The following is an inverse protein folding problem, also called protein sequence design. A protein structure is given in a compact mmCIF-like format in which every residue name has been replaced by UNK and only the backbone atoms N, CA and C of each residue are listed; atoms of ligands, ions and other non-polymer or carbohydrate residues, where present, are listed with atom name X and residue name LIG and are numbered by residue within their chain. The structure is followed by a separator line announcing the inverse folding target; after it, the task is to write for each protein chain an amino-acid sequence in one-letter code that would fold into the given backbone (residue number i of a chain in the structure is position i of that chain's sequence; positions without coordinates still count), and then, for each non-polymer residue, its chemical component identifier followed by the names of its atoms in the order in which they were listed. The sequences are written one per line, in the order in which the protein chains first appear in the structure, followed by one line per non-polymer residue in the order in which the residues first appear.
data_IF_038637054805
#
_entry.id   IF_038637054805
#
_cell.length_a   1.000
_cell.length_b   1.000
_cell.length_c   1.000
_cell.angle_alpha   90.00
_cell.angle_beta   90.00
_cell.angle_gamma   90.00
#
_symmetry.space_group_name_H-M   'P 1'
#
loop_
_entity.id
_entity.type
_entity.pdbx_description
1 polymer ?
#
# COMPACT_ATOMS: atom_id res chain seq x y z
N UNK A 1 -0.50 7.08 15.41
CA UNK A 1 0.63 6.52 16.17
C UNK A 1 0.71 4.95 15.82
N UNK A 2 1.51 4.24 15.45
CA UNK A 2 1.31 2.46 15.56
C UNK A 2 1.96 2.65 14.00
N UNK A 3 3.55 2.76 13.95
CA UNK A 3 4.29 2.11 12.91
C UNK A 3 5.00 0.85 13.28
N UNK A 4 4.42 -0.05 13.78
CA UNK A 4 5.32 -0.94 14.66
C UNK A 4 4.76 -2.60 14.72
N UNK A 5 4.24 -2.97 13.41
CA UNK A 5 4.14 -4.35 12.94
C UNK A 5 5.30 -5.51 12.40
N UNK A 6 5.81 -4.49 11.25
CA UNK A 6 6.65 -5.68 10.58
C UNK A 6 8.01 -5.87 11.24
N UNK A 7 8.45 -4.73 12.06
CA UNK A 7 10.09 -4.89 12.87
C UNK A 7 9.69 -6.01 14.01
N UNK A 8 8.98 -6.02 14.49
CA UNK A 8 8.95 -7.16 15.35
C UNK A 8 8.46 -8.40 15.05
N UNK A 9 8.33 -9.01 14.06
CA UNK A 9 8.00 -10.15 13.18
C UNK A 9 9.15 -10.46 12.85
N UNK A 10 10.34 -10.65 12.07
CA UNK A 10 11.41 -10.76 11.25
C UNK A 10 12.26 -10.80 12.74
N UNK A 11 12.82 -12.55 13.10
CA UNK A 11 13.91 -12.66 13.48
C UNK A 11 14.81 -11.84 13.38
N UNK A 12 15.56 -11.00 14.90
CA UNK A 12 16.61 -10.44 14.63
C UNK A 12 17.50 -11.00 15.95
N UNK A 13 18.96 -10.76 15.84
CA UNK A 13 19.79 -11.36 17.29
C UNK A 13 19.73 -9.84 17.68
N UNK A 14 19.32 -8.77 17.46
CA UNK A 14 19.50 -7.61 18.14
C UNK A 14 18.28 -7.54 18.75
N UNK A 15 18.62 -6.97 20.22
CA UNK A 15 17.58 -6.29 21.57
C UNK A 15 17.07 -4.97 21.65
N UNK A 16 17.79 -4.43 20.94
CA UNK A 16 16.90 -2.74 20.84
C UNK A 16 16.27 -3.00 19.50
N UNK A 17 14.64 -2.57 20.20
CA UNK A 17 13.79 -2.67 18.96
C UNK A 17 14.09 -1.11 18.06
N UNK A 18 14.71 0.21 18.90
CA UNK A 18 14.90 1.27 18.23
C UNK A 18 15.78 1.43 17.10
N UNK A 19 16.94 0.09 17.36
CA UNK A 19 18.18 0.13 16.30
C UNK A 19 17.81 -0.92 15.78
N UNK A 20 16.89 -1.81 15.72
CA UNK A 20 16.19 -2.71 14.45
C UNK A 20 15.38 -1.90 13.71
N UNK A 21 14.33 -1.46 13.97
CA UNK A 21 13.86 -0.36 13.49
C UNK A 21 14.75 0.64 12.36
N UNK A 22 15.30 1.07 12.84
CA UNK A 22 16.18 2.36 12.31
C UNK A 22 17.12 1.01 11.32
N UNK A 23 17.84 0.40 11.17
CA UNK A 23 18.38 -0.82 10.46
C UNK A 23 17.17 -1.34 9.30
N UNK A 24 16.05 -1.33 9.75
CA UNK A 24 14.95 -2.41 8.98
C UNK A 24 14.78 -1.23 7.67
N UNK A 25 14.55 0.75 8.54
CA UNK A 25 14.04 1.45 7.27
C UNK A 25 15.06 1.14 6.26
N UNK A 26 16.71 1.80 6.70
CA UNK A 26 18.21 2.01 5.73
C UNK A 26 17.84 1.17 4.84
N UNK A 27 17.64 -0.20 5.41
CA UNK A 27 17.84 -1.82 4.54
C UNK A 27 16.22 -1.77 3.30
N UNK A 28 15.04 -1.53 3.89
CA UNK A 28 14.34 -0.93 3.11
C UNK A 28 14.45 0.01 2.01
N UNK A 29 14.77 1.10 2.37
CA UNK A 29 15.13 2.20 1.63
C UNK A 29 15.97 2.02 0.57
N UNK A 30 17.11 1.23 0.85
CA UNK A 30 18.01 0.35 -0.35
C UNK A 30 17.43 -0.50 -1.34
N UNK A 31 16.56 -1.37 -0.42
CA UNK A 31 15.99 -2.68 -1.24
C UNK A 31 14.98 -2.34 -2.23
N UNK A 32 14.29 -1.09 -2.06
CA UNK A 32 13.12 -0.55 -2.86
C UNK A 32 13.38 -0.15 -4.39
N UNK A 33 14.51 0.50 -4.13
CA UNK A 33 15.59 1.14 -5.56
C UNK A 33 15.75 0.15 -6.35
N UNK A 34 16.68 -1.05 -5.23
CA UNK A 34 17.18 -1.92 -6.25
C UNK A 34 15.68 -3.12 -6.70
N UNK A 35 14.32 -3.44 -5.95
CA UNK A 35 13.84 -3.84 -6.61
C UNK A 35 12.97 -3.75 -7.64
N UNK A 36 12.59 -2.29 -7.51
CA UNK A 36 12.62 -1.36 -8.64
C UNK A 36 13.00 -1.37 -10.22
N UNK A 37 14.12 -1.05 -10.23
CA UNK A 37 15.00 -0.59 -11.17
C UNK A 37 16.01 -2.12 -11.77
N UNK A 38 15.75 -2.98 -10.76
CA UNK A 38 15.89 -4.81 -11.91
C UNK A 38 15.45 -5.86 -11.49
N UNK A 39 14.50 -5.58 -10.35
CA UNK A 39 13.62 -6.73 -10.15
C UNK A 39 13.93 -7.60 -8.35
N UNK A 40 13.11 -8.14 -8.19
CA UNK A 40 13.54 -8.99 -6.78
C UNK A 40 14.32 -10.15 -6.97
N UNK A 41 14.02 -10.88 -8.25
CA UNK A 41 15.12 -12.14 -8.34
C UNK A 41 16.34 -11.84 -8.70
N UNK A 42 16.97 -10.78 -9.49
CA UNK A 42 18.10 -10.50 -9.87
C UNK A 42 19.19 -9.46 -8.80
N UNK A 43 18.35 -8.69 -7.73
CA UNK A 43 19.40 -8.12 -6.78
C UNK A 43 19.05 -9.19 -5.88
N UNK A 44 20.22 -8.95 -5.20
CA UNK A 44 21.18 -9.73 -4.34
C UNK A 44 21.51 -9.10 -2.75
N UNK A 45 21.40 -9.67 -1.79
CA UNK A 45 21.18 -9.27 -0.21
C UNK A 45 22.82 -8.65 -0.34
N UNK A 46 23.88 -9.40 -0.96
CA UNK A 46 24.97 -7.94 -0.98
C UNK A 46 25.35 -7.00 -2.18
N UNK A 47 24.08 -6.22 -2.84
CA UNK A 47 23.99 -5.44 -3.35
C UNK A 47 23.08 -4.67 -2.15
N UNK A 48 22.02 -5.21 -1.65
CA UNK A 48 21.41 -3.74 -0.59
C UNK A 48 22.18 -3.44 0.47
N UNK A 49 23.02 -4.58 0.92
CA UNK A 49 23.96 -4.07 1.89
C UNK A 49 24.79 -3.05 1.83
N UNK A 50 25.43 -3.02 0.56
CA UNK A 50 26.12 -2.04 0.09
C UNK A 50 25.62 -0.77 -0.05
N UNK A 51 24.40 -0.62 -1.09
CA UNK A 51 23.52 0.25 -1.54
C UNK A 51 23.05 1.03 0.52
N UNK A 52 22.98 0.23 1.41
CA UNK A 52 22.22 0.79 2.67
C UNK A 52 23.95 0.93 3.48
N UNK A 53 24.98 0.79 2.95
CA UNK A 53 25.85 1.34 3.73
C UNK A 53 25.98 0.69 4.85
N UNK A 54 26.00 -0.44 4.75
CA UNK A 54 26.50 -1.56 6.01
C UNK A 54 27.08 -2.76 5.17
N UNK A 55 27.67 -3.49 6.37
CA UNK A 55 28.49 -4.87 6.01
C UNK A 55 27.66 -5.90 5.58
N UNK A 56 28.14 -6.96 4.73
CA UNK A 56 27.16 -8.16 4.54
C UNK A 56 26.66 -8.81 6.14
N UNK A 57 27.62 -8.65 6.61
CA UNK A 57 27.60 -9.73 7.99
C UNK A 57 26.59 -8.47 8.71
N UNK A 58 26.87 -7.61 8.83
CA UNK A 58 25.59 -6.39 9.54
C UNK A 58 23.90 -7.05 9.26
N UNK A 59 24.07 -7.18 7.95
CA UNK A 59 22.43 -6.70 6.61
C UNK A 59 22.15 -8.47 7.96
N UNK A 60 22.65 -9.39 8.12
CA UNK A 60 22.03 -10.94 8.49
C UNK A 60 22.04 -11.17 9.83
N UNK A 61 22.70 -9.91 10.51
CA UNK A 61 22.09 -9.46 12.21
C UNK A 61 20.72 -8.92 12.12
N UNK A 62 20.28 -8.70 11.63
CA UNK A 62 18.57 -8.06 11.12
C UNK A 62 17.69 -8.87 10.55
N UNK A 63 18.24 -9.57 9.37
CA UNK A 63 17.32 -10.20 8.60
C UNK A 63 17.54 -11.68 8.57
N UNK A 64 16.86 -12.69 8.22
CA UNK A 64 17.82 -14.12 7.53
C UNK A 64 17.59 -14.38 6.38
N UNK A 65 16.89 -13.49 5.74
CA UNK A 65 16.67 -14.18 3.90
C UNK A 65 16.33 -12.89 3.28
N UNK A 66 16.54 -12.94 1.68
CA UNK A 66 15.90 -11.83 0.74
C UNK A 66 14.21 -11.67 1.09
N UNK A 67 14.11 -12.35 1.24
CA UNK A 67 12.53 -12.48 1.46
C UNK A 67 12.11 -12.06 2.17
N UNK A 68 12.87 -11.51 3.86
CA UNK A 68 12.34 -10.94 4.82
C UNK A 68 12.84 -9.38 4.52
N UNK A 69 13.68 -8.80 3.51
CA UNK A 69 13.69 -7.59 2.71
C UNK A 69 12.10 -7.31 2.23
N UNK A 70 12.07 -8.48 1.17
CA UNK A 70 10.92 -8.03 0.50
C UNK A 70 9.35 -7.91 1.37
N UNK A 71 9.34 -8.58 2.39
CA UNK A 71 8.14 -8.50 2.90
C UNK A 71 8.53 -6.97 4.13
N UNK A 72 9.33 -6.80 4.44
CA UNK A 72 9.33 -5.96 4.91
C UNK A 72 9.40 -4.18 4.00
N UNK A 73 9.61 -4.31 3.24
CA UNK A 73 9.20 -3.64 1.79
C UNK A 73 7.73 -3.52 1.64
N UNK A 74 7.14 -4.51 1.52
CA UNK A 74 5.52 -4.47 0.94
C UNK A 74 5.30 -3.86 2.03
N UNK A 75 5.55 -4.20 3.35
CA UNK A 75 4.64 -3.80 4.56
C UNK A 75 4.89 -1.94 4.66
N UNK A 76 5.92 -1.41 4.42
CA UNK A 76 6.50 -0.32 4.32
C UNK A 76 5.61 0.72 3.71
N UNK A 77 5.14 0.15 2.55
CA UNK A 77 4.88 0.61 1.03
C UNK A 77 3.11 0.29 1.38
N UNK A 78 2.81 -0.42 2.47
CA UNK A 78 1.32 -0.64 2.90
C UNK A 78 1.26 0.56 3.84
N UNK A 79 1.93 0.47 4.63
CA UNK A 79 1.84 1.69 5.47
C UNK A 79 1.80 3.15 5.08
N UNK A 80 3.24 3.06 4.58
CA UNK A 80 2.46 4.76 3.51
C UNK A 80 1.00 4.62 2.95
N UNK A 81 0.49 4.16 1.71
CA UNK A 81 -0.45 3.53 1.35
C UNK A 81 -1.95 3.85 2.39
N UNK A 82 -1.42 3.37 3.88
CA UNK A 82 -2.84 3.35 4.31
C UNK A 82 -2.87 4.87 5.40
N UNK A 83 -1.36 5.60 5.50
CA UNK A 83 -0.91 6.26 6.49
C UNK A 83 -1.96 7.97 5.18
N UNK A 84 -1.69 8.20 4.17
CA UNK A 84 -2.31 8.72 2.79
C UNK A 84 -3.70 8.96 3.11
N UNK A 85 -4.60 7.69 3.12
CA UNK A 85 -5.72 7.87 3.12
C UNK A 85 -6.14 7.82 4.46
N UNK A 86 -5.81 7.41 5.53
CA UNK A 86 -6.12 7.60 6.92
C UNK A 86 -6.20 9.45 7.23
N UNK A 87 -5.41 9.94 7.21
CA UNK A 87 -5.07 11.39 7.02
C UNK A 87 -5.92 12.25 6.01
N UNK A 88 -6.32 11.39 4.76
CA UNK A 88 -7.67 11.89 4.10
C UNK A 88 -9.12 11.86 4.77
N UNK A 89 -9.14 10.60 5.29
CA UNK A 89 -10.39 10.30 6.32
C UNK A 89 -10.85 11.42 7.28
N UNK A 90 -9.47 11.80 7.74
CA UNK A 90 -9.49 12.72 9.01
C UNK A 90 -9.36 13.97 8.20
N UNK A 91 -9.23 14.47 7.11
CA UNK A 91 -9.56 16.09 7.21
C UNK A 91 -10.93 16.08 6.17
N UNK A 92 -11.68 14.86 6.19
CA UNK A 92 -13.10 14.80 5.59
C UNK A 92 -13.55 15.03 6.46
N UNK A 93 -15.26 16.36 5.74
CA UNK A 93 -15.69 17.07 6.44
C UNK A 93 -17.28 16.58 6.28
N UNK A 94 -17.39 15.39 5.96
CA UNK A 94 -18.30 14.34 6.44
C UNK A 94 -19.47 14.55 4.83
N UNK A 95 -20.30 13.78 4.74
CA UNK A 95 -21.02 13.77 3.53
C UNK A 95 -20.40 13.00 2.32
N UNK A 96 -21.22 13.00 1.20
CA UNK A 96 -21.06 12.21 0.15
C UNK A 96 -19.34 13.03 -0.55
N UNK A 97 -19.08 14.46 -0.30
CA UNK A 97 -17.92 14.91 -0.48
C UNK A 97 -16.68 13.88 0.19
N UNK A 98 -16.87 13.57 1.58
CA UNK A 98 -15.88 12.78 2.08
C UNK A 98 -15.46 11.60 1.59
N UNK A 99 -16.28 10.89 0.50
CA UNK A 99 -16.26 9.77 -0.22
C UNK A 99 -15.15 9.70 -1.04
N UNK A 100 -15.83 11.06 -2.18
CA UNK A 100 -14.42 11.39 -3.16
C UNK A 100 -13.71 11.96 -3.09
N UNK A 101 -13.23 12.97 -1.84
CA UNK A 101 -12.19 13.06 -1.26
C UNK A 101 -10.87 12.19 -0.52
N UNK A 102 -11.77 11.35 -0.17
CA UNK A 102 -10.82 10.10 0.33
C UNK A 102 -10.73 9.33 -0.96
N UNK A 103 -11.57 9.14 -1.93
CA UNK A 103 -11.06 8.27 -2.89
C UNK A 103 -10.17 8.98 -4.00
N UNK A 104 -10.06 10.51 -4.10
CA UNK A 104 -9.33 11.57 -4.60
C UNK A 104 -7.23 10.77 -3.94
N UNK A 105 -7.91 11.21 -2.65
CA UNK A 105 -6.03 10.99 -1.91
C UNK A 105 -5.87 9.47 -2.23
N UNK A 106 -6.60 8.70 -2.33
CA UNK A 106 -6.08 7.27 -2.35
C UNK A 106 -5.39 6.99 -3.84
N UNK A 107 -6.45 7.41 -4.61
CA UNK A 107 -5.91 7.28 -6.24
C UNK A 107 -4.90 8.46 -6.62
N UNK A 108 -4.26 9.47 -5.86
CA UNK A 108 -3.26 10.17 -5.96
C UNK A 108 -1.98 9.45 -5.15
N UNK A 109 -2.21 9.00 -4.14
CA UNK A 109 -1.13 7.97 -3.40
C UNK A 109 -0.83 6.85 -4.65
N UNK A 110 -1.51 6.07 -5.02
CA UNK A 110 -1.39 4.86 -5.77
C UNK A 110 -0.51 5.81 -7.49
N UNK A 111 -0.65 6.90 -7.61
CA UNK A 111 -0.39 7.50 -8.88
C UNK A 111 1.41 7.96 -8.57
N UNK A 112 1.10 8.21 -7.16
CA UNK A 112 2.63 8.83 -6.89
C UNK A 112 3.34 7.16 -6.37
N UNK A 113 3.22 6.33 -6.06
CA UNK A 113 3.80 5.34 -5.52
C UNK A 113 3.61 4.38 -6.95
N UNK A 114 3.14 4.53 -8.31
CA UNK A 114 2.76 3.70 -8.84
C UNK A 114 4.14 2.16 -9.03
N UNK A 115 5.39 2.76 -8.86
CA UNK A 115 6.26 1.41 -9.58
C UNK A 115 6.13 0.54 -8.21
N UNK A 116 5.69 1.07 -6.78
CA UNK A 116 5.43 0.20 -5.27
C UNK A 116 5.05 -0.65 -5.57
N UNK A 117 3.31 -0.08 -6.08
CA UNK A 117 2.14 -0.84 -6.25
C UNK A 117 2.52 -2.02 -6.86
N UNK A 118 3.35 -1.93 -8.22
CA UNK A 118 4.03 -3.18 -9.19
C UNK A 118 4.54 -4.09 -8.68
N UNK A 119 5.08 -3.36 -8.06
CA UNK A 119 6.31 -4.48 -7.50
C UNK A 119 5.41 -5.70 -5.87
N UNK A 120 4.57 -5.02 -5.65
CA UNK A 120 3.75 -5.64 -4.44
C UNK A 120 3.02 -6.92 -5.15
N UNK A 121 2.71 -6.41 -6.28
CA UNK A 121 1.56 -7.05 -7.16
C UNK A 121 2.66 -8.50 -7.84
N UNK A 122 3.91 -8.29 -8.44
CA UNK A 122 4.18 -8.81 -9.14
C UNK A 122 5.31 -9.61 -8.29
N UNK A 123 5.61 -9.56 -7.28
CA UNK A 123 6.70 -10.19 -6.01
C UNK A 123 6.06 -10.50 -4.62
N UNK A 124 4.44 -10.61 -4.49
CA UNK A 124 3.90 -11.13 -3.52
C UNK A 124 3.74 -12.58 -3.63
N UNK A 125 3.96 -13.46 -4.66
CA UNK A 125 3.98 -14.64 -5.19
C UNK A 125 5.66 -14.79 -4.70
N UNK A 126 6.15 -14.15 -4.75
CA UNK A 126 7.78 -14.69 -4.03
C UNK A 126 8.00 -14.92 -2.91
N UNK A 127 6.83 -14.47 -1.67
CA UNK A 127 7.07 -14.63 -0.48
C UNK A 127 6.64 -15.90 0.15
N UNK A 128 7.45 -16.07 0.87
CA UNK A 128 7.15 -17.60 1.96
C UNK A 128 5.04 -17.24 2.06
N UNK A 129 4.76 -18.41 2.48
CA UNK A 129 3.45 -18.21 2.93
C UNK A 129 3.01 -17.67 4.24
N UNK A 130 3.65 -16.93 4.65
CA UNK A 130 3.45 -16.91 5.98
C UNK A 130 3.32 -15.14 6.20
N UNK A 131 4.56 -14.85 5.25
CA UNK A 131 4.89 -13.52 4.97
C UNK A 131 3.71 -12.72 3.80
N UNK A 132 3.70 -13.77 2.77
CA UNK A 132 2.36 -13.42 2.06
C UNK A 132 1.14 -13.36 2.59
N UNK A 133 0.79 -14.13 3.54
CA UNK A 133 -0.38 -13.69 4.18
C UNK A 133 -0.57 -12.51 4.79
N UNK A 134 0.19 -12.32 5.34
CA UNK A 134 0.62 -10.28 5.98
C UNK A 134 0.50 -9.52 5.00
N UNK A 135 1.08 -9.63 3.97
CA UNK A 135 0.93 -9.09 2.90
C UNK A 135 -0.88 -8.64 2.41
N UNK A 136 -1.38 -9.81 2.36
CA UNK A 136 -2.81 -9.46 2.03
C UNK A 136 -3.78 -9.29 3.35
N UNK A 137 -3.59 -9.79 4.28
CA UNK A 137 -4.17 -8.69 5.38
C UNK A 137 -3.38 -7.45 5.76
N UNK A 138 -2.83 -7.12 4.93
CA UNK A 138 -2.45 -5.34 4.67
C UNK A 138 -3.23 -4.55 3.82
N UNK A 139 -3.69 -5.36 2.87
CA UNK A 139 -4.65 -5.11 1.46
C UNK A 139 -5.54 -5.08 2.06
N UNK A 140 -6.72 -6.19 2.70
CA UNK A 140 -7.85 -5.38 3.57
C UNK A 140 -7.90 -5.57 4.69
N UNK A 141 -6.68 -4.72 5.07
CA UNK A 141 -6.86 -3.32 5.84
C UNK A 141 -7.07 -2.31 5.29
N UNK A 142 -6.15 -2.12 4.26
CA UNK A 142 -6.28 -0.52 3.23
C UNK A 142 -7.99 -0.53 3.00
N UNK A 143 -8.77 -1.63 2.08
CA UNK A 143 -10.15 -1.74 2.05
C UNK A 143 -10.91 -1.57 2.87
N UNK A 144 -10.45 -1.82 4.57
CA UNK A 144 -11.10 -1.74 5.65
C UNK A 144 -11.44 -0.16 5.57
N UNK A 145 -10.81 0.45 5.41
CA UNK A 145 -10.85 2.44 5.41
C UNK A 145 -12.01 2.72 5.01
N UNK A 146 -12.35 2.10 3.27
CA UNK A 146 -13.37 2.46 2.87
C UNK A 146 -14.62 1.91 3.10
N UNK A 147 -14.86 0.99 3.62
CA UNK A 147 -15.94 0.41 4.42
C UNK A 147 -16.33 1.39 5.56
N UNK A 148 -15.30 1.43 6.51
CA UNK A 148 -15.88 2.58 7.60
C UNK A 148 -16.37 4.24 6.91
N UNK A 149 -15.82 4.34 5.62
CA UNK A 149 -16.19 5.47 5.01
C UNK A 149 -17.89 5.29 4.39
N UNK A 150 -18.06 3.99 3.92
CA UNK A 150 -19.47 4.14 3.75
C UNK A 150 -20.27 3.20 4.29
N UNK A 151 -19.91 2.99 5.50
CA UNK A 151 -21.19 2.67 6.70
C UNK A 151 -21.86 3.97 7.64
N UNK A 152 -20.35 5.21 7.47
CA UNK A 152 -20.52 6.01 8.08
C UNK A 152 -21.49 7.09 7.06
N UNK A 153 -21.55 7.10 5.67
CA UNK A 153 -22.67 7.90 4.92
C UNK A 153 -23.88 6.79 4.26
N UNK A 154 -24.40 5.72 4.56
CA UNK A 154 -25.15 4.65 4.67
C UNK A 154 -26.02 5.19 5.96
N UNK A 155 -25.45 5.10 7.14
CA UNK A 155 -25.80 5.81 8.46
C UNK A 155 -26.02 6.83 8.87
N UNK A 156 -25.71 8.15 8.16
CA UNK A 156 -26.51 9.48 7.65
C UNK A 156 -27.26 9.60 6.56
N UNK A 157 -27.68 8.40 6.15
CA UNK A 157 -28.95 9.03 5.38
C UNK A 157 -28.01 9.45 3.38
N UNK A 158 -26.68 9.30 3.85
CA UNK A 158 -26.04 10.27 2.30
C UNK A 158 -26.18 9.02 1.37
N UNK A 159 -26.13 7.60 1.33
CA UNK A 159 -25.86 6.85 0.27
C UNK A 159 -27.33 6.07 0.63
N UNK A 160 -27.68 5.57 -0.32
CA UNK A 160 -28.70 3.92 -0.04
C UNK A 160 -28.08 3.53 0.50
N UNK A 161 -29.28 2.57 1.76
CA UNK A 161 -28.81 1.10 2.21
C UNK A 161 -28.44 0.20 0.81
N UNK A 162 -27.22 -0.49 1.65
CA UNK A 162 -26.29 -1.50 1.05
C UNK A 162 -26.42 -2.70 1.87
N UNK A 163 -26.49 -3.58 1.57
CA UNK A 163 -26.10 -5.06 2.05
C UNK A 163 -24.68 -4.64 2.22
N UNK A 164 -24.22 -5.61 3.88
CA UNK A 164 -22.47 -5.86 3.77
C UNK A 164 -21.84 -6.61 3.15
N UNK A 165 -22.30 -7.33 2.06
CA UNK A 165 -21.49 -8.04 0.85
C UNK A 165 -21.55 -7.02 -0.28
N UNK A 166 -22.67 -5.94 -0.15
CA UNK A 166 -22.33 -4.77 -1.55
C UNK A 166 -21.27 -3.72 -0.89
N UNK A 167 -21.31 -3.28 0.21
CA UNK A 167 -20.18 -2.71 0.55
C UNK A 167 -18.92 -3.32 0.32
N UNK A 168 -18.68 -4.12 0.81
CA UNK A 168 -17.19 -4.99 1.23
C UNK A 168 -16.99 -4.90 -0.92
N UNK A 169 -17.94 -5.40 -1.95
CA UNK A 169 -17.44 -5.58 -3.09
C UNK A 169 -17.34 -3.91 -3.68
N UNK A 170 -18.09 -2.75 -2.82
CA UNK A 170 -17.85 -1.47 -3.47
C UNK A 170 -16.35 -0.92 -2.69
N UNK A 171 -15.88 -1.62 -1.53
CA UNK A 171 -14.80 -0.94 -1.01
C UNK A 171 -13.51 -1.78 -1.54
N UNK A 172 -13.71 -3.03 -2.06
CA UNK A 172 -12.60 -3.83 -3.22
C UNK A 172 -12.40 -3.03 -4.75
N UNK A 173 -14.22 -2.89 -5.51
CA UNK A 173 -13.63 -2.02 -6.42
C UNK A 173 -12.78 -0.23 -6.06
N UNK A 174 -13.34 0.30 -5.41
CA UNK A 174 -12.47 1.48 -4.87
C UNK A 174 -10.74 0.85 -4.92
N UNK A 175 -10.76 0.04 -4.53
CA UNK A 175 -9.08 -0.42 -4.03
C UNK A 175 -8.85 -0.83 -5.18
N UNK A 176 -8.99 -2.04 -6.25
CA UNK A 176 -8.74 -2.39 -7.54
C UNK A 176 -9.26 -0.98 -8.71
N UNK A 177 -9.72 0.09 -8.85
CA UNK A 177 -9.80 1.14 -9.45
C UNK A 177 -8.79 1.86 -9.32
N UNK A 178 -8.03 1.98 -7.86
CA UNK A 178 -6.71 2.87 -7.93
C UNK A 178 -5.48 2.03 -8.60
N UNK A 179 -5.67 0.46 -7.85
CA UNK A 179 -4.25 0.26 -8.69
C UNK A 179 -4.43 -0.34 -10.19
N UNK A 180 -5.92 0.34 -10.93
CA UNK A 180 -5.90 -0.13 -12.39
C UNK A 180 -5.28 1.01 -12.96
N UNK A 181 -4.87 2.16 -12.29
CA UNK A 181 -4.17 3.48 -12.90
C UNK A 181 -2.70 2.70 -13.09
N UNK A 182 -2.51 2.34 -11.87
CA UNK A 182 -1.03 1.65 -12.33
C UNK A 182 -0.90 0.71 -13.45
N UNK A 183 -1.67 -0.39 -13.38
CA UNK A 183 -1.85 -1.76 -13.55
C UNK A 183 -1.72 -1.23 -15.80
N UNK A 184 -2.37 -0.10 -15.43
CA UNK A 184 -2.94 0.33 -17.52
C UNK A 184 -2.62 1.75 -17.58
N UNK A 185 -1.45 2.16 -16.78
CA UNK A 185 -0.89 3.66 -16.97
C UNK A 185 0.01 3.39 -18.46
N UNK A 186 0.70 2.36 -19.38
CA UNK A 186 0.73 2.71 -20.00
C UNK A 186 -0.49 3.13 -21.14
N UNK A 187 -1.85 2.79 -20.98
CA UNK A 187 -2.32 3.59 -21.66
C UNK A 187 -2.82 4.97 -21.49
N UNK A 188 -3.50 4.39 -19.45
CA UNK A 188 -4.89 5.27 -19.50
C UNK A 188 -3.65 6.82 -19.24
N UNK A 189 -2.28 6.34 -18.84
CA UNK A 189 -1.80 8.22 -18.86
C UNK A 189 -1.33 8.91 -20.04
N UNK A 190 -1.72 8.03 -21.61
CA UNK A 190 -1.89 8.69 -22.90
C UNK A 190 -3.10 9.48 -22.59
N UNK A 191 -4.32 8.79 -22.25
CA UNK A 191 -5.70 9.64 -22.38
C UNK A 191 -5.90 10.41 -21.81
N UNK A 192 -5.65 10.26 -20.25
CA UNK A 192 -5.92 10.98 -18.96
C UNK A 192 -5.16 11.61 -18.16
N UNK A 193 -5.54 12.71 -17.51
CA UNK A 193 -4.69 12.70 -16.80
C UNK A 193 -5.30 12.39 -15.37
N UNK A 194 -3.88 12.41 -14.60
CA UNK A 194 -5.03 11.53 -12.96
C UNK A 194 -6.00 11.86 -12.44
N UNK A 195 -6.05 13.60 -12.83
CA UNK A 195 -7.40 14.47 -12.37
C UNK A 195 -8.89 14.05 -13.08
N UNK A 196 -8.46 13.68 -14.18
CA UNK A 196 -9.42 13.30 -15.03
C UNK A 196 -9.97 11.47 -15.10
N UNK A 197 -8.85 10.67 -14.46
CA UNK A 197 -9.22 9.80 -14.43
C UNK A 197 -10.35 9.72 -12.46
N UNK A 198 -9.68 10.04 -11.42
CA UNK A 198 -10.80 10.64 -10.15
C UNK A 198 -11.55 10.83 -10.38
N UNK A 199 -11.88 12.39 -11.56
CA UNK A 199 -13.35 12.38 -11.06
C UNK A 199 -14.15 11.39 -12.30
N UNK A 200 -13.55 11.09 -13.23
CA UNK A 200 -14.57 10.02 -13.57
C UNK A 200 -14.60 8.68 -13.31
N UNK A 201 -14.10 8.13 -12.57
CA UNK A 201 -14.28 7.01 -11.54
C UNK A 201 -14.70 7.21 -10.42
N UNK A 202 -14.82 8.63 -9.59
CA UNK A 202 -15.75 9.04 -8.47
C UNK A 202 -17.06 8.63 -9.26
N UNK A 203 -17.39 9.62 -10.05
CA UNK A 203 -18.72 9.65 -10.72
C UNK A 203 -19.26 7.98 -10.78
N UNK A 204 -18.57 7.44 -11.58
CA UNK A 204 -19.03 5.92 -11.62
C UNK A 204 -19.11 5.42 -10.57
N UNK A 205 -18.49 5.67 -9.12
CA UNK A 205 -18.71 4.91 -8.05
C UNK A 205 -19.80 5.50 -7.27
N UNK A 206 -19.59 6.68 -7.06
CA UNK A 206 -20.80 7.05 -6.66
C UNK A 206 -22.30 7.15 -7.63
N UNK A 207 -22.29 6.61 -8.69
CA UNK A 207 -23.83 6.60 -9.30
C UNK A 207 -24.18 7.94 -9.80
N UNK A 208 -22.81 8.65 -10.24
CA UNK A 208 -23.32 10.34 -10.76
C UNK A 208 -23.03 9.72 -12.19
N UNK A 209 -23.86 9.46 -12.60
CA UNK A 209 -23.73 9.32 -14.03
C UNK A 209 -24.53 10.79 -14.85
N UNK A 210 -23.86 11.51 -15.64
CA UNK A 210 -24.00 13.07 -16.34
C UNK A 210 -24.94 12.42 -17.99
#
# INVERSE_FOLDING_TARGET
MEQRHATKEIPTQIKNPELVEQRHRQIVDAAVLLFINQGFHKTTTRQIARSAGISIGSLYEYIASKEDILYLVCDAIHAEVEQGVSEAMARASGGRSSLAEVIREYFLVCNRMNDHILLIYQETQSLPPQWRKKVLENEVRITGIFMEVLERLISSGELPHLSERSMELVAHNISVLGHMWTFRRWFLARHYSIEDYIELQTEFILGISR
#
